data_IF_055954836773
#
_entry.id   IF_055954836773
#
_cell.length_a   1.000
_cell.length_b   1.000
_cell.length_c   1.000
_cell.angle_alpha   90.00
_cell.angle_beta   90.00
_cell.angle_gamma   90.00
#
_symmetry.space_group_name_H-M   'P 1'
#
loop_
_entity.id
_entity.type
_entity.pdbx_description
1 polymer ?
#
# COMPACT_ATOMS: atom_id res chain seq x y z
N UNK A 1 6.48 13.32 15.88
CA UNK A 1 5.77 13.81 15.31
C UNK A 1 6.59 13.75 13.93
N UNK A 2 5.74 12.95 12.62
CA UNK A 2 6.68 12.55 11.52
C UNK A 2 5.79 12.75 10.78
N UNK A 3 6.43 12.83 8.72
CA UNK A 3 5.37 12.60 8.09
C UNK A 3 6.19 11.88 7.10
N UNK A 4 5.59 10.82 6.52
CA UNK A 4 5.60 10.18 5.81
C UNK A 4 4.85 10.62 3.92
N UNK A 5 5.72 10.36 2.91
CA UNK A 5 5.38 10.46 1.71
C UNK A 5 5.48 9.21 0.97
N UNK A 6 4.70 8.36 0.84
CA UNK A 6 4.42 6.62 0.26
C UNK A 6 4.10 6.44 -0.98
N UNK A 7 5.04 6.17 -1.92
CA UNK A 7 5.06 6.26 -3.00
C UNK A 7 4.74 4.98 -2.87
N UNK A 8 3.24 3.91 -3.85
CA UNK A 8 2.86 2.51 -3.73
C UNK A 8 3.83 1.72 -5.10
N UNK A 9 4.14 2.85 -5.99
CA UNK A 9 4.87 2.36 -7.52
C UNK A 9 5.85 3.35 -8.31
N UNK A 10 6.20 2.89 -9.13
CA UNK A 10 7.41 4.20 -9.97
C UNK A 10 6.20 5.52 -10.44
N UNK A 11 5.31 5.24 -10.76
CA UNK A 11 4.43 6.38 -10.94
C UNK A 11 3.28 7.43 -10.31
N UNK A 12 3.50 7.20 -9.22
CA UNK A 12 3.23 7.60 -7.86
C UNK A 12 4.07 9.05 -7.55
N UNK A 13 4.55 10.10 -8.91
CA UNK A 13 4.92 10.87 -8.02
C UNK A 13 3.96 12.26 -7.50
N UNK A 14 4.31 12.87 -6.47
CA UNK A 14 3.72 13.91 -5.94
C UNK A 14 4.18 15.13 -6.06
N UNK A 15 3.17 15.82 -6.34
CA UNK A 15 3.21 17.55 -6.51
C UNK A 15 4.05 18.44 -5.75
N UNK A 16 5.00 19.52 -5.99
CA UNK A 16 5.67 20.48 -4.55
C UNK A 16 4.29 20.93 -4.05
N UNK A 17 2.75 20.97 -4.37
CA UNK A 17 1.74 21.89 -3.68
C UNK A 17 1.41 20.36 -2.89
N UNK A 18 1.39 19.11 -2.93
CA UNK A 18 0.63 18.24 -2.10
C UNK A 18 1.78 18.00 -1.30
N UNK A 19 2.93 17.89 -1.34
CA UNK A 19 4.24 18.02 -0.67
C UNK A 19 3.83 19.36 0.41
N UNK A 20 3.67 20.88 0.23
CA UNK A 20 3.77 21.67 0.87
C UNK A 20 2.66 21.08 2.07
N UNK A 21 1.26 20.65 1.10
CA UNK A 21 0.36 20.78 1.94
C UNK A 21 0.41 19.38 3.29
N UNK A 22 1.09 18.40 3.02
CA UNK A 22 1.51 17.40 3.55
C UNK A 22 2.24 18.11 5.11
N UNK A 23 3.21 18.98 4.62
CA UNK A 23 4.05 19.32 5.51
C UNK A 23 3.25 20.42 6.26
N UNK A 24 2.54 21.31 6.28
CA UNK A 24 1.70 22.68 6.86
C UNK A 24 0.96 21.80 7.61
N UNK A 25 0.34 20.40 7.16
CA UNK A 25 -0.58 19.87 7.53
C UNK A 25 0.23 19.10 9.23
N UNK A 26 1.29 18.60 8.73
CA UNK A 26 2.01 17.98 9.99
C UNK A 26 3.14 18.70 10.47
N UNK A 27 2.82 20.17 10.64
CA UNK A 27 3.59 21.55 10.93
C UNK A 27 5.00 21.30 10.67
N UNK A 28 5.84 20.12 9.88
CA UNK A 28 7.53 19.92 9.79
C UNK A 28 7.77 20.94 8.40
N UNK A 29 8.49 21.21 8.38
CA UNK A 29 9.17 21.89 6.97
C UNK A 29 9.67 20.72 5.66
N UNK A 30 9.26 21.02 4.53
CA UNK A 30 8.93 20.39 3.40
C UNK A 30 10.09 19.18 3.38
N UNK A 31 11.67 19.57 3.95
CA UNK A 31 12.97 18.69 3.86
C UNK A 31 13.11 18.19 4.91
N UNK A 32 12.19 17.94 5.87
CA UNK A 32 11.86 17.26 6.78
C UNK A 32 11.28 15.43 6.57
N UNK A 33 10.29 16.09 5.63
CA UNK A 33 9.18 14.43 5.14
C UNK A 33 10.18 13.05 4.59
N UNK A 34 10.22 12.12 4.98
CA UNK A 34 10.28 11.25 4.85
C UNK A 34 9.83 10.06 3.73
N UNK A 35 10.45 10.35 2.28
CA UNK A 35 10.07 9.64 1.29
C UNK A 35 10.33 7.63 1.48
N UNK A 36 9.30 7.15 1.32
CA UNK A 36 9.31 5.61 0.47
C UNK A 36 8.85 5.34 -0.24
N UNK A 37 9.84 5.02 -1.20
CA UNK A 37 9.59 5.09 -2.70
C UNK A 37 9.52 3.39 -2.84
N UNK A 38 8.82 3.09 -3.59
CA UNK A 38 8.64 1.65 -4.32
C UNK A 38 7.86 1.05 -3.57
N UNK A 39 6.99 0.87 -2.57
CA UNK A 39 6.75 0.75 -1.42
C UNK A 39 6.26 -0.58 -1.78
N UNK A 40 5.81 -0.92 -2.80
CA UNK A 40 4.82 -2.30 -3.42
C UNK A 40 5.81 -3.30 -3.33
N UNK A 41 7.01 -2.73 -4.43
CA UNK A 41 7.68 -3.81 -4.77
C UNK A 41 8.91 -4.27 -3.51
N UNK A 42 9.45 -3.28 -2.67
CA UNK A 42 10.05 -3.84 -1.15
C UNK A 42 9.50 -4.21 -0.41
N UNK A 43 7.64 -4.18 0.01
CA UNK A 43 7.23 -4.70 0.37
C UNK A 43 7.20 -6.32 0.63
N UNK A 44 6.47 -6.54 -0.69
CA UNK A 44 6.52 -8.04 -1.71
C UNK A 44 7.29 -8.54 -2.13
N UNK A 45 8.74 -7.91 -2.62
CA UNK A 45 9.55 -8.62 -3.63
C UNK A 45 10.68 -9.71 -2.38
N UNK A 46 11.62 -8.65 -2.01
CA UNK A 46 12.10 -9.26 -0.27
C UNK A 46 12.70 -8.54 0.20
N UNK A 47 12.24 -6.95 0.85
CA UNK A 47 13.10 -6.09 1.17
C UNK A 47 12.11 -5.25 1.81
N UNK A 48 11.06 -4.92 3.08
CA UNK A 48 10.10 -4.52 3.53
C UNK A 48 11.44 -3.08 4.17
N UNK A 49 10.68 -1.58 3.92
CA UNK A 49 10.91 -0.57 4.50
C UNK A 49 11.31 -0.77 6.07
N UNK A 50 12.65 -0.19 6.11
CA UNK A 50 12.58 0.21 7.80
C UNK A 50 12.11 0.54 8.66
N UNK A 51 10.81 0.67 8.89
CA UNK A 51 10.04 1.79 9.26
C UNK A 51 9.33 1.14 10.22
N UNK A 52 9.37 1.26 11.32
CA UNK A 52 8.94 1.26 12.31
C UNK A 52 8.03 2.37 13.04
N UNK A 53 6.87 2.02 14.17
CA UNK A 53 6.07 3.56 14.12
C UNK A 53 6.16 3.15 15.76
N UNK A 54 6.81 3.84 16.32
CA UNK A 54 6.76 4.21 18.11
C UNK A 54 5.61 4.62 18.35
N UNK A 55 4.92 3.58 19.62
CA UNK A 55 4.03 3.90 20.13
C UNK A 55 3.86 5.64 21.06
N UNK A 56 2.65 5.90 20.71
CA UNK A 56 2.42 7.47 21.22
C UNK A 56 3.40 8.69 20.42
N UNK A 57 3.81 8.30 18.74
CA UNK A 57 4.18 8.85 17.92
C UNK A 57 2.82 9.41 17.21
N UNK A 58 2.77 10.74 16.41
CA UNK A 58 1.42 10.60 15.69
C UNK A 58 2.65 10.82 14.24
N UNK A 59 2.13 10.21 13.23
CA UNK A 59 2.57 9.99 12.15
C UNK A 59 1.50 10.54 10.77
N UNK A 60 1.95 11.53 10.20
CA UNK A 60 1.18 11.65 8.76
C UNK A 60 1.36 10.88 7.52
N UNK A 61 0.77 10.60 6.84
CA UNK A 61 1.05 9.74 5.66
C UNK A 61 0.58 10.46 4.60
N UNK A 62 1.14 10.94 3.26
CA UNK A 62 0.42 11.28 2.51
C UNK A 62 0.78 10.07 1.55
N UNK A 63 -0.46 9.69 0.85
CA UNK A 63 -0.21 9.07 -0.33
C UNK A 63 -1.31 9.23 -1.18
N UNK A 64 -1.44 8.39 -2.65
CA UNK A 64 -2.26 8.56 -3.94
C UNK A 64 -3.37 7.47 -3.01
N UNK A 65 -3.13 6.23 -2.69
CA UNK A 65 -4.02 4.91 -2.19
C UNK A 65 -3.77 4.12 -0.66
N UNK A 66 -4.94 5.23 -0.02
CA UNK A 66 -4.61 4.64 1.42
C UNK A 66 -4.89 3.50 1.59
N UNK A 67 -5.72 3.08 1.43
CA UNK A 67 -5.77 1.46 1.36
C UNK A 67 -5.08 0.53 1.18
N UNK A 68 -3.74 0.63 -0.09
CA UNK A 68 -3.20 0.29 -0.53
C UNK A 68 -2.31 -0.13 0.27
N UNK A 69 -1.46 1.36 0.56
CA UNK A 69 -0.37 1.42 1.89
C UNK A 69 -0.67 0.83 2.67
N UNK A 70 -2.00 1.20 3.53
CA UNK A 70 -2.37 0.52 4.69
C UNK A 70 -2.31 -1.12 4.49
N UNK A 71 -2.55 -1.97 3.49
CA UNK A 71 -2.60 -2.62 3.29
C UNK A 71 -1.22 -3.48 2.98
N UNK A 72 -0.11 -2.71 2.51
CA UNK A 72 1.39 -2.78 2.21
C UNK A 72 2.17 -3.05 3.44
N UNK A 73 1.45 -2.04 4.53
CA UNK A 73 2.05 -1.80 5.81
C UNK A 73 1.81 -2.97 6.59
N UNK A 74 0.47 -3.70 7.21
CA UNK A 74 0.20 -4.79 7.54
C UNK A 74 0.95 -6.13 7.17
N UNK A 75 0.94 -6.45 5.32
CA UNK A 75 2.02 -7.27 4.82
C UNK A 75 3.36 -6.99 5.31
N UNK A 76 3.89 -6.15 5.76
CA UNK A 76 5.15 -6.29 6.01
C UNK A 76 5.58 -6.13 7.61
N UNK A 77 4.17 -6.54 7.96
CA UNK A 77 4.32 -6.74 9.93
C UNK A 77 4.14 -5.28 10.78
N UNK A 78 4.07 -4.17 9.95
CA UNK A 78 3.69 -2.48 10.47
C UNK A 78 3.00 -2.87 10.71
N UNK A 79 2.02 -2.82 12.44
CA UNK A 79 1.49 -2.83 12.87
C UNK A 79 0.87 -0.57 12.96
N UNK A 80 -0.56 -0.53 12.31
CA UNK A 80 -0.83 0.58 13.15
C UNK A 80 -1.65 0.65 14.71
N UNK A 81 -1.80 -0.11 15.51
CA UNK A 81 -2.28 0.01 16.22
C UNK A 81 -1.62 0.79 17.08
N UNK A 82 -2.28 1.36 18.11
CA UNK A 82 -1.68 2.70 18.91
C UNK A 82 -0.83 3.34 18.87
N UNK A 83 -0.54 3.49 17.48
CA UNK A 83 -0.64 5.33 16.73
C UNK A 83 -1.38 6.06 16.29
N UNK A 84 -1.33 6.80 16.32
CA UNK A 84 -2.31 8.04 15.85
C UNK A 84 -1.75 8.25 14.16
N UNK A 85 -2.07 7.81 13.50
CA UNK A 85 -2.17 8.05 11.52
C UNK A 85 -3.25 8.94 11.11
N UNK A 86 -2.46 10.21 10.72
CA UNK A 86 -3.37 11.17 10.18
C UNK A 86 -2.98 10.90 7.99
N UNK A 87 -4.21 10.74 7.48
CA UNK A 87 -4.12 9.97 6.36
C UNK A 87 -4.57 11.42 5.46
N UNK A 88 -3.53 11.77 4.90
CA UNK A 88 -3.45 12.43 3.38
C UNK A 88 -3.81 12.10 2.16
N UNK A 89 -4.80 12.10 1.43
CA UNK A 89 -4.75 11.37 -0.16
C UNK A 89 -4.80 12.70 -1.00
N UNK A 90 -3.76 12.21 -2.00
CA UNK A 90 -3.30 13.11 -2.85
C UNK A 90 -3.96 12.63 -4.45
N UNK A 91 -5.52 13.28 -4.27
CA UNK A 91 -6.54 13.22 -5.19
C UNK A 91 -6.22 14.05 -6.55
N UNK A 92 -5.08 14.38 -6.82
CA UNK A 92 -5.11 15.67 -8.08
C UNK A 92 -4.46 14.54 -9.50
N UNK A 93 -4.32 13.44 -8.67
CA UNK A 93 -3.86 12.58 -9.88
C UNK A 93 -4.94 12.04 -10.61
N UNK A 94 -4.90 12.37 -12.21
CA UNK A 94 -6.05 11.42 -12.91
C UNK A 94 -6.06 10.15 -12.88
N UNK A 95 -7.24 9.85 -12.47
CA UNK A 95 -7.43 7.90 -12.96
C UNK A 95 -6.93 7.57 -13.14
N UNK A 96 -5.97 6.58 -12.80
CA UNK A 96 -5.01 5.80 -14.11
C UNK A 96 -6.64 4.97 -14.22
N UNK A 97 -6.67 4.21 -15.82
CA UNK A 97 -7.25 3.81 -16.10
C UNK A 97 -7.38 2.25 -15.55
N UNK A 98 -8.44 1.57 -15.47
CA UNK A 98 -8.96 0.27 -14.60
C UNK A 98 -8.05 -0.69 -14.69
N UNK A 99 -7.51 -0.57 -15.64
CA UNK A 99 -6.34 -1.21 -15.88
C UNK A 99 -5.17 -0.85 -15.55
N UNK A 100 -4.88 0.63 -15.48
CA UNK A 100 -3.89 1.42 -14.76
C UNK A 100 -2.39 1.33 -14.40
N UNK A 101 -1.75 0.04 -15.24
CA UNK A 101 -0.38 -0.59 -15.05
C UNK A 101 -0.05 -0.87 -16.85
N UNK A 102 0.47 0.23 -17.58
CA UNK A 102 1.29 -0.31 -18.40
C UNK A 102 1.75 -1.88 -18.39
N UNK A 103 1.60 -2.32 -19.61
CA UNK A 103 2.37 -3.98 -19.53
C UNK A 103 3.89 -3.58 -19.55
N UNK A 104 3.89 -4.29 -18.80
CA UNK A 104 5.18 -4.62 -18.35
C UNK A 104 5.32 -4.42 -16.96
N UNK A 105 4.74 -3.79 -16.19
CA UNK A 105 5.14 -3.72 -15.01
C UNK A 105 4.29 -4.37 -13.62
N UNK A 106 4.90 -4.86 -12.79
CA UNK A 106 4.03 -5.60 -12.03
C UNK A 106 3.66 -5.21 -11.12
N UNK A 107 2.17 -5.50 -11.09
CA UNK A 107 1.00 -5.10 -10.31
C UNK A 107 1.27 -5.50 -9.33
N UNK A 108 1.56 -5.85 -7.78
CA UNK A 108 1.42 -5.96 -6.55
C UNK A 108 0.29 -6.34 -5.74
N UNK A 109 -0.38 -7.53 -6.02
CA UNK A 109 -1.34 -7.84 -5.20
C UNK A 109 -1.50 -7.76 -3.95
N UNK A 110 -2.33 -7.05 -2.91
CA UNK A 110 -2.28 -6.90 -1.54
C UNK A 110 -4.10 -6.71 -1.34
N UNK A 111 -4.06 -7.67 0.35
CA UNK A 111 -5.26 -7.80 0.69
C UNK A 111 -5.54 -6.88 1.86
N UNK A 112 -6.80 -5.75 1.76
CA UNK A 112 -7.22 -4.96 2.77
C UNK A 112 -7.50 -5.61 3.55
N UNK A 113 -7.28 -5.86 4.95
CA UNK A 113 -7.38 -6.54 5.85
C UNK A 113 -8.48 -6.29 6.93
N UNK A 114 -9.06 -5.21 6.51
CA UNK A 114 -10.18 -3.91 7.28
C UNK A 114 -11.43 -4.73 6.72
N UNK A 115 -11.46 -5.19 5.30
CA UNK A 115 -12.27 -5.47 4.03
C UNK A 115 -12.71 -6.56 4.20
N UNK A 116 -10.82 -7.65 4.35
CA UNK A 116 -11.13 -8.99 4.30
C UNK A 116 -12.05 -10.09 5.47
N UNK A 117 -12.89 -10.60 4.65
CA UNK A 117 -13.86 -11.37 5.83
C UNK A 117 -13.34 -13.07 5.64
N UNK A 118 -12.24 -12.79 5.53
CA UNK A 118 -11.30 -14.52 5.26
C UNK A 118 -12.75 -15.30 4.07
N UNK A 119 -12.93 -14.97 3.04
CA UNK A 119 -13.70 -15.90 2.18
C UNK A 119 -13.14 -16.54 1.49
N UNK A 120 -11.86 -16.74 1.27
CA UNK A 120 -10.95 -17.57 0.57
C UNK A 120 -11.28 -17.36 -1.09
N UNK A 121 -12.04 -16.57 -1.99
CA UNK A 121 -12.89 -16.79 -3.43
C UNK A 121 -11.53 -16.01 -4.06
N UNK A 122 -10.90 -15.16 -3.57
CA UNK A 122 -9.67 -14.72 -4.41
C UNK A 122 -8.28 -15.64 -4.66
N UNK A 123 -8.46 -16.48 -3.24
CA UNK A 123 -7.21 -17.63 -3.42
C UNK A 123 -7.81 -19.13 -4.43
N UNK A 124 -9.32 -19.39 -4.42
CA UNK A 124 -10.30 -20.03 -5.29
C UNK A 124 -9.81 -19.87 -7.06
N UNK A 125 -10.15 -18.52 -7.01
CA UNK A 125 -9.97 -17.80 -8.26
C UNK A 125 -8.46 -17.92 -9.41
N UNK A 126 -7.51 -17.68 -8.36
CA UNK A 126 -6.62 -17.18 -8.79
C UNK A 126 -5.92 -18.43 -9.31
N UNK A 127 -5.78 -18.16 -11.06
CA UNK A 127 -5.46 -18.80 -11.86
C UNK A 127 -3.74 -19.49 -11.69
N UNK A 128 -3.12 -18.31 -11.24
CA UNK A 128 -1.78 -17.97 -11.27
C UNK A 128 -0.75 -18.52 -9.73
N UNK A 129 -1.90 -18.82 -9.03
CA UNK A 129 -1.24 -19.01 -7.66
C UNK A 129 -0.58 -18.06 -6.32
N UNK A 130 -1.04 -17.14 -6.66
CA UNK A 130 -0.91 -15.62 -6.02
C UNK A 130 -1.08 -15.91 -4.56
N UNK A 131 -2.04 -16.33 -3.76
CA UNK A 131 -2.70 -16.74 -2.71
C UNK A 131 -2.51 -17.89 -2.21
N UNK A 132 -2.60 -17.89 -0.96
CA UNK A 132 -2.45 -19.15 -0.20
C UNK A 132 -2.79 -19.09 1.52
N UNK A 133 -3.27 -20.48 2.30
CA UNK A 133 -3.40 -20.06 3.10
C UNK A 133 -2.25 -20.46 4.32
N UNK A 134 -2.45 -19.13 5.25
CA UNK A 134 -1.25 -19.18 6.43
C UNK A 134 -1.42 -20.03 7.39
N UNK A 135 -0.64 -20.09 8.60
CA UNK A 135 -1.03 -21.24 9.56
C UNK A 135 -2.44 -21.10 10.13
N UNK A 136 -2.69 -20.05 10.53
CA UNK A 136 -3.98 -19.36 10.88
C UNK A 136 -4.83 -19.61 9.88
N UNK A 137 -5.03 -20.38 8.71
CA UNK A 137 -6.15 -20.80 8.10
C UNK A 137 -6.59 -19.48 6.99
N UNK A 138 -5.88 -18.29 7.58
CA UNK A 138 -6.36 -17.09 6.51
C UNK A 138 -5.37 -16.88 5.16
N UNK A 139 -6.46 -16.10 4.36
CA UNK A 139 -5.78 -15.99 2.78
C UNK A 139 -4.48 -15.34 2.83
N UNK A 140 -3.76 -15.10 2.54
CA UNK A 140 -2.61 -14.18 2.32
C UNK A 140 -2.13 -14.12 0.91
N UNK A 141 -1.47 -13.63 -0.09
CA UNK A 141 -0.52 -12.67 -0.73
C UNK A 141 0.71 -13.99 -0.61
N UNK A 142 1.31 -15.06 -0.80
CA UNK A 142 2.46 -15.82 -0.95
C UNK A 142 2.96 -15.33 -2.31
N UNK A 143 2.87 -15.38 -3.18
CA UNK A 143 3.20 -15.06 -4.87
C UNK A 143 2.90 -13.97 -5.21
N UNK A 144 2.95 -13.02 -4.56
CA UNK A 144 3.01 -11.91 -5.62
C UNK A 144 3.10 -11.11 -6.90
N UNK A 145 4.49 -11.90 -6.96
CA UNK A 145 4.95 -11.25 -8.39
C UNK A 145 4.29 -12.60 -9.58
N UNK A 146 3.34 -13.45 -9.50
CA UNK A 146 2.78 -14.51 -9.94
C UNK A 146 1.43 -14.00 -10.59
N UNK A 147 0.82 -12.47 -9.88
CA UNK A 147 -0.02 -12.14 -10.46
C UNK A 147 0.14 -11.04 -11.89
N UNK A 148 -0.59 -11.90 -12.87
CA UNK A 148 -0.65 -10.97 -14.32
C UNK A 148 -0.61 -9.61 -14.10
N UNK A 149 0.49 -8.54 -14.72
CA UNK A 149 0.36 -7.47 -14.60
C UNK A 149 -0.93 -7.24 -15.00
N UNK A 150 -1.32 -5.65 -14.12
CA UNK A 150 -2.86 -5.35 -14.39
C UNK A 150 -4.11 -6.08 -14.61
N UNK A 151 -4.09 -7.66 -13.96
CA UNK A 151 -5.42 -8.31 -13.62
C UNK A 151 -6.02 -7.66 -12.52
N UNK A 152 -7.09 -7.74 -13.03
CA UNK A 152 -8.49 -7.02 -11.75
C UNK A 152 -9.06 -8.06 -11.21
N UNK A 153 -8.98 -9.51 -11.98
CA UNK A 153 -10.14 -10.17 -11.98
C UNK A 153 -10.47 -11.10 -10.75
N UNK A 154 -9.39 -11.45 -9.73
CA UNK A 154 -9.37 -11.55 -8.19
C UNK A 154 -10.59 -10.35 -7.38
N UNK A 155 -10.00 -8.96 -7.62
CA UNK A 155 -10.28 -8.14 -6.90
C UNK A 155 -11.96 -8.09 -7.03
N UNK A 156 -12.39 -7.92 -8.42
CA UNK A 156 -13.99 -7.55 -8.94
C UNK A 156 -14.98 -8.52 -8.49
N UNK A 157 -13.86 -10.03 -8.19
CA UNK A 157 -15.24 -10.69 -7.37
C UNK A 157 -14.61 -10.83 -5.47
N UNK A 158 -14.04 -9.58 -5.06
CA UNK A 158 -13.75 -10.04 -3.74
C UNK A 158 -14.91 -9.40 -3.15
N UNK A 159 -16.01 -9.95 -1.95
CA UNK A 159 -16.81 -8.91 -1.26
C UNK A 159 -16.98 -8.16 -0.29
#
# INVERSE_FOLDING_TARGET
MTALLCHVGPDDAFSPAFQRKLSDAAGLAVESLVEIRHLAARVLATEPPALSLEPGTEYWIGCRRPRTVRALLAHAGIALDGVTVHWLADETAMPLSPSGIQPGHPWFPVIDRDHCQNCDQCRQFCLFGVYARDDAGRVVVAHPLHCKPGCPACARLCP
#
